data_IF_524422806649
#
_entry.id   IF_524422806649
#
_cell.length_a   1.000
_cell.length_b   1.000
_cell.length_c   1.000
_cell.angle_alpha   90.00
_cell.angle_beta   90.00
_cell.angle_gamma   90.00
#
_symmetry.space_group_name_H-M   'P 1'
#
loop_
_entity.id
_entity.type
_entity.pdbx_description
1 polymer ?
#
# COMPACT_ATOMS: atom_id res chain seq x y z
N UNK A 1 -10.38 -0.85 7.84
CA UNK A 1 -9.51 -2.03 7.44
C UNK A 1 -8.69 -2.01 8.59
N UNK A 2 -8.20 -1.22 9.36
CA UNK A 2 -7.00 -0.99 10.73
C UNK A 2 -7.42 -2.43 11.69
N UNK A 3 -8.88 -2.03 12.22
CA UNK A 3 -9.13 -3.67 13.16
C UNK A 3 -9.15 -4.70 12.40
N UNK A 4 -8.87 -5.22 10.95
CA UNK A 4 -9.02 -6.40 10.01
C UNK A 4 -7.83 -6.59 10.49
N UNK A 5 -6.65 -6.07 9.82
CA UNK A 5 -5.22 -5.93 9.65
C UNK A 5 -4.53 -6.64 11.13
N UNK A 6 -5.31 -5.79 12.36
CA UNK A 6 -4.81 -6.16 13.19
C UNK A 6 -5.54 -7.39 14.25
N UNK A 7 -6.54 -8.23 13.72
CA UNK A 7 -7.46 -9.05 14.00
C UNK A 7 -6.27 -10.37 13.88
N UNK A 8 -5.69 -9.84 12.17
CA UNK A 8 -5.38 -10.96 11.63
C UNK A 8 -3.65 -11.83 12.06
N UNK A 9 -3.17 -10.34 12.27
CA UNK A 9 -1.60 -9.98 12.39
C UNK A 9 -1.21 -9.02 13.29
N UNK A 10 -0.11 -8.86 13.13
CA UNK A 10 0.92 -7.92 14.33
C UNK A 10 0.88 -6.63 13.49
N UNK A 11 0.30 -5.82 13.63
CA UNK A 11 0.57 -4.05 12.67
C UNK A 11 1.19 -3.68 13.57
N UNK A 12 2.49 -3.29 12.92
CA UNK A 12 3.78 -2.77 13.81
C UNK A 12 3.54 -1.36 13.61
N UNK A 13 3.49 -0.83 12.38
CA UNK A 13 3.46 0.48 12.15
C UNK A 13 2.70 0.75 10.98
N UNK A 14 1.77 2.22 10.89
CA UNK A 14 0.76 2.75 9.63
C UNK A 14 1.95 3.90 9.31
N UNK A 15 1.64 4.60 8.16
CA UNK A 15 2.11 5.68 7.43
C UNK A 15 1.21 6.29 7.10
N UNK A 16 1.89 7.81 7.11
CA UNK A 16 0.58 8.83 6.75
C UNK A 16 -0.09 8.59 5.89
N UNK A 17 -1.44 9.31 6.02
CA UNK A 17 -2.38 9.05 4.44
C UNK A 17 -1.90 10.18 3.54
N UNK A 18 -2.15 9.51 2.21
CA UNK A 18 -1.76 10.70 1.47
C UNK A 18 -3.14 10.75 0.19
N UNK A 19 -3.13 11.72 -0.36
CA UNK A 19 -4.49 11.79 -1.05
C UNK A 19 -3.97 12.33 -2.27
N UNK A 20 -4.30 11.38 -3.40
CA UNK A 20 -3.89 11.59 -4.84
C UNK A 20 -5.02 12.10 -5.50
N UNK A 21 -4.76 13.37 -6.30
CA UNK A 21 -5.86 13.53 -6.70
C UNK A 21 -5.54 13.85 -8.38
N UNK A 22 -6.90 13.07 -8.73
CA UNK A 22 -6.68 13.04 -10.31
C UNK A 22 -7.73 14.16 -11.42
N UNK A 23 -7.18 15.07 -11.71
CA UNK A 23 -7.64 15.98 -12.40
C UNK A 23 -7.97 16.18 -13.49
N UNK A 24 -9.30 16.23 -14.33
CA UNK A 24 -9.91 15.92 -15.15
C UNK A 24 -11.24 16.53 -15.29
N UNK A 25 -11.83 16.86 -16.46
CA UNK A 25 -13.30 17.01 -16.36
C UNK A 25 -13.85 16.19 -16.90
N UNK A 26 -15.54 15.98 -15.99
CA UNK A 26 -15.82 16.59 -14.73
C UNK A 26 -16.06 16.43 -14.20
N UNK A 27 -15.36 15.44 -13.50
CA UNK A 27 -14.75 14.50 -12.31
C UNK A 27 -13.43 14.40 -11.42
N UNK A 28 -13.40 14.57 -10.07
CA UNK A 28 -12.32 14.47 -9.50
C UNK A 28 -12.24 13.65 -8.84
N UNK A 29 -11.52 12.57 -9.19
CA UNK A 29 -11.20 11.51 -8.61
C UNK A 29 -10.78 11.56 -7.74
N UNK A 30 -10.90 11.60 -6.15
CA UNK A 30 -9.50 11.69 -4.68
C UNK A 30 -9.34 10.16 -4.79
N UNK A 31 -8.08 9.71 -4.74
CA UNK A 31 -7.82 8.22 -3.81
C UNK A 31 -7.18 8.92 -2.80
N UNK A 32 -6.95 7.70 -1.61
CA UNK A 32 -6.41 7.70 -0.57
C UNK A 32 -5.30 6.37 -0.42
N UNK A 33 -4.22 6.71 0.07
CA UNK A 33 -3.20 5.54 -0.34
C UNK A 33 -2.17 6.02 1.58
N UNK A 34 -2.36 4.70 1.91
CA UNK A 34 -1.39 4.28 3.21
C UNK A 34 -0.61 3.00 2.99
N UNK A 35 0.08 3.07 3.16
CA UNK A 35 1.38 1.78 4.11
C UNK A 35 1.03 1.17 5.32
N UNK A 36 1.23 0.19 5.44
CA UNK A 36 1.05 -0.46 6.85
C UNK A 36 2.41 -1.51 6.48
N UNK A 37 3.09 -1.78 8.11
CA UNK A 37 4.28 -2.78 7.92
C UNK A 37 3.24 -3.60 9.00
N UNK A 38 3.18 -4.57 8.86
CA UNK A 38 2.98 -5.73 9.74
C UNK A 38 3.99 -6.82 9.81
N UNK A 39 3.52 -7.80 10.72
CA UNK A 39 4.62 -9.40 11.04
C UNK A 39 3.67 -10.11 11.13
N UNK A 40 3.29 -11.26 10.22
CA UNK A 40 3.29 -12.37 10.17
C UNK A 40 4.48 -13.69 9.60
N UNK A 41 3.34 -14.91 10.30
CA UNK A 41 3.97 -15.90 10.02
C UNK A 41 3.16 -16.84 8.89
N UNK A 42 2.10 -15.75 8.07
CA UNK A 42 1.37 -16.37 6.99
C UNK A 42 2.33 -16.26 5.62
N UNK A 43 2.22 -17.35 4.54
CA UNK A 43 2.81 -17.40 3.91
C UNK A 43 2.42 -15.99 2.72
N UNK A 44 3.08 -15.72 1.88
CA UNK A 44 2.60 -14.66 0.60
C UNK A 44 1.30 -15.15 0.10
N UNK A 45 0.98 -16.60 0.08
CA UNK A 45 -0.52 -16.82 -0.85
C UNK A 45 -1.51 -16.98 0.15
N UNK A 46 -1.24 -17.15 1.40
CA UNK A 46 -1.83 -17.00 2.92
C UNK A 46 -2.19 -15.86 2.99
N UNK A 47 -1.26 -14.76 3.11
CA UNK A 47 -1.92 -13.51 3.48
C UNK A 47 -2.32 -12.51 2.16
N UNK A 48 -1.90 -12.92 0.97
CA UNK A 48 -2.73 -12.66 -0.26
C UNK A 48 -4.38 -13.19 -0.14
N UNK A 49 -4.94 -14.27 0.10
CA UNK A 49 -5.90 -14.69 0.94
C UNK A 49 -6.86 -13.64 1.81
N UNK A 50 -6.24 -13.57 2.99
CA UNK A 50 -6.51 -13.19 3.89
C UNK A 50 -6.63 -11.41 3.44
N UNK A 51 -5.97 -11.21 3.21
CA UNK A 51 -6.00 -9.38 2.36
C UNK A 51 -7.42 -9.14 1.42
N UNK A 52 -7.41 -10.29 1.06
CA UNK A 52 -8.69 -10.21 -0.20
C UNK A 52 -9.88 -10.33 0.46
N UNK A 53 -9.92 -11.26 1.98
CA UNK A 53 -11.38 -11.68 2.16
C UNK A 53 -11.74 -10.44 3.29
N UNK A 54 -10.48 -9.43 3.95
CA UNK A 54 -10.69 -8.78 4.33
C UNK A 54 -11.59 -7.56 3.74
N UNK A 55 -11.13 -7.31 1.94
CA UNK A 55 -11.52 -6.46 1.01
C UNK A 55 -12.85 -6.79 0.81
N UNK A 56 -13.31 -7.77 0.70
CA UNK A 56 -14.76 -8.68 0.84
C UNK A 56 -15.70 -8.57 1.49
N UNK A 57 -14.92 -8.50 2.92
CA UNK A 57 -16.10 -8.25 4.33
C UNK A 57 -16.32 -6.84 4.37
N UNK A 58 -15.73 -5.72 3.84
CA UNK A 58 -15.54 -3.98 3.91
C UNK A 58 -16.48 -3.75 3.11
N UNK A 59 -16.35 -4.82 1.85
CA UNK A 59 -17.20 -4.03 0.72
C UNK A 59 -18.96 -4.57 0.81
N UNK A 60 -19.00 -5.41 1.61
CA UNK A 60 -20.19 -6.01 1.75
C UNK A 60 -21.02 -5.47 2.92
N UNK A 61 -20.22 -5.16 3.78
CA UNK A 61 -20.82 -3.86 5.07
C UNK A 61 -21.20 -2.74 4.53
N UNK A 62 -20.64 -2.04 3.42
CA UNK A 62 -20.83 -0.80 2.89
C UNK A 62 -22.06 -0.55 1.97
N UNK A 63 -22.36 -1.50 1.59
CA UNK A 63 -23.20 -1.95 0.62
C UNK A 63 -23.41 -1.14 -0.85
N UNK A 64 -21.92 -0.70 -1.11
CA UNK A 64 -21.78 -0.04 -2.33
C UNK A 64 -20.76 -1.08 -3.32
N UNK A 65 -21.44 -0.72 -4.29
CA UNK A 65 -20.87 -1.18 -5.75
C UNK A 65 -19.70 -0.49 -5.52
N UNK A 66 -18.58 -0.08 -5.61
CA UNK A 66 -17.85 1.08 -5.08
C UNK A 66 -16.63 0.28 -5.50
N UNK A 67 -15.86 0.62 -7.10
CA UNK A 67 -14.94 -0.31 -7.35
C UNK A 67 -13.30 -0.04 -7.17
N UNK A 68 -13.34 0.88 -6.60
CA UNK A 68 -12.38 1.58 -5.74
C UNK A 68 -12.54 1.50 -4.19
N UNK A 69 -13.31 1.00 -3.79
CA UNK A 69 -13.49 1.12 -1.98
C UNK A 69 -12.30 1.33 -1.20
N UNK A 70 -11.64 -0.26 -1.44
CA UNK A 70 -10.43 -0.76 -0.99
C UNK A 70 -9.30 -1.71 -1.51
N UNK A 71 -8.58 -1.46 -1.61
CA UNK A 71 -7.60 -2.47 -2.08
C UNK A 71 -6.65 -2.62 -1.30
N UNK A 72 -6.25 -3.79 -0.90
CA UNK A 72 -5.13 -4.30 0.05
C UNK A 72 -4.13 -5.08 -0.81
N UNK A 73 -2.76 -4.32 -1.08
CA UNK A 73 -1.23 -5.36 -2.05
C UNK A 73 -0.80 -4.99 -1.23
N UNK A 74 0.02 -6.77 -1.43
CA UNK A 74 1.65 -6.73 -1.00
C UNK A 74 2.50 -6.29 -1.71
N UNK A 75 3.28 -5.58 -1.67
CA UNK A 75 4.37 -4.56 -2.03
C UNK A 75 5.71 -5.16 -1.95
N UNK A 76 6.00 -6.20 -0.58
CA UNK A 76 7.13 -6.35 -0.18
C UNK A 76 6.71 -7.28 0.60
N UNK A 77 7.50 -8.20 0.62
CA UNK A 77 7.41 -9.41 1.39
C UNK A 77 9.02 -10.03 2.29
N UNK A 78 9.60 -9.35 3.08
CA UNK A 78 10.72 -9.25 4.00
C UNK A 78 12.22 -8.99 2.56
N UNK A 79 12.80 -9.55 2.52
CA UNK A 79 13.72 -9.23 1.03
C UNK A 79 13.56 -10.24 -0.41
N UNK A 80 12.40 -10.84 -0.30
CA UNK A 80 12.54 -12.18 -0.79
C UNK A 80 11.81 -11.19 -2.69
N UNK A 81 12.37 -12.24 -3.51
CA UNK A 81 11.73 -11.52 -4.71
C UNK A 81 11.34 -12.74 -5.19
N UNK A 82 10.01 -12.29 -5.84
CA UNK A 82 9.24 -13.44 -6.33
C UNK A 82 8.06 -13.46 -7.23
N UNK A 83 7.09 -13.99 -7.84
CA UNK A 83 5.83 -13.53 -8.50
C UNK A 83 5.10 -14.48 -7.58
N UNK A 84 3.76 -13.39 -7.66
CA UNK A 84 2.45 -14.17 -6.75
C UNK A 84 1.37 -13.76 -7.64
N UNK A 85 0.58 -14.29 -8.26
CA UNK A 85 -0.55 -14.68 -9.01
C UNK A 85 -0.36 -13.88 -10.17
N UNK A 86 0.63 -13.70 -10.44
CA UNK A 86 0.64 -12.59 -11.90
C UNK A 86 1.59 -11.63 -11.53
N UNK A 87 1.22 -10.93 -10.12
CA UNK A 87 2.30 -9.85 -9.96
C UNK A 87 3.62 -10.32 -8.91
N UNK A 88 4.32 -9.06 -9.78
CA UNK A 88 5.91 -9.11 -9.07
C UNK A 88 6.03 -8.55 -7.48
N UNK A 89 6.60 -9.30 -6.53
CA UNK A 89 6.58 -8.47 -5.31
C UNK A 89 8.44 -9.08 -5.25
N UNK A 90 9.32 -8.08 -5.31
CA UNK A 90 8.78 -6.08 -4.97
C UNK A 90 7.87 -5.97 -6.01
N UNK A 91 6.42 -4.92 -5.44
CA UNK A 91 5.96 -4.54 -6.57
C UNK A 91 6.57 -3.12 -7.39
N UNK A 92 5.98 -3.60 -8.79
CA UNK A 92 6.88 -2.55 -9.80
C UNK A 92 6.55 -0.80 -9.44
N UNK A 93 5.16 -0.93 -9.20
CA UNK A 93 5.23 0.48 -8.69
C UNK A 93 6.11 1.41 -7.59
N UNK A 94 6.90 0.55 -7.00
CA UNK A 94 7.97 0.99 -5.64
C UNK A 94 8.82 1.96 -6.58
N UNK A 95 8.95 1.58 -7.92
CA UNK A 95 10.16 2.71 -8.29
C UNK A 95 9.59 3.37 -9.59
N UNK A 96 7.83 4.04 -9.21
CA UNK A 96 7.71 4.17 -10.81
C UNK A 96 6.48 5.18 -10.19
N UNK A 97 5.67 4.86 -8.49
CA UNK A 97 4.73 5.40 -8.48
C UNK A 97 4.68 6.15 -7.08
N UNK A 98 4.93 7.19 -6.44
CA UNK A 98 4.79 8.10 -5.45
C UNK A 98 3.85 7.73 -4.76
N UNK A 99 2.76 7.61 -5.34
CA UNK A 99 1.65 6.70 -4.29
C UNK A 99 2.02 5.74 -3.51
N UNK A 100 2.68 4.97 -3.88
CA UNK A 100 2.97 3.42 -3.06
C UNK A 100 4.87 3.57 -2.48
N UNK A 101 5.67 4.53 -3.09
CA UNK A 101 6.99 4.72 -2.64
C UNK A 101 7.16 5.36 -1.36
N UNK A 102 6.17 6.91 -1.71
CA UNK A 102 5.97 8.22 -0.24
C UNK A 102 5.87 7.18 1.03
N UNK A 103 4.67 6.23 1.15
CA UNK A 103 4.34 6.16 2.14
C UNK A 103 5.04 4.95 2.77
N UNK A 104 5.74 3.79 1.67
CA UNK A 104 7.00 3.31 2.24
C UNK A 104 7.76 3.57 2.66
N UNK A 105 8.56 4.97 2.26
CA UNK A 105 9.54 5.87 3.13
C UNK A 105 8.53 6.31 4.03
N UNK A 106 8.00 6.29 4.58
CA UNK A 106 7.47 7.26 5.83
C UNK A 106 7.93 5.74 7.11
N UNK A 107 7.63 4.52 6.31
CA UNK A 107 7.55 3.32 7.40
C UNK A 107 9.26 2.87 7.71
N UNK A 108 10.02 2.99 6.33
CA UNK A 108 11.22 2.44 6.44
C UNK A 108 11.67 3.05 5.61
N UNK A 109 12.28 4.10 5.92
CA UNK A 109 13.49 5.16 4.92
C UNK A 109 14.71 4.20 4.76
N UNK A 110 15.47 3.68 5.50
CA UNK A 110 16.45 3.39 5.47
C UNK A 110 16.48 1.81 4.67
N UNK A 111 15.00 1.24 4.66
CA UNK A 111 15.48 0.19 3.99
C UNK A 111 15.16 -0.41 2.44
N UNK A 112 16.23 -1.20 2.22
CA UNK A 112 16.97 -1.15 1.00
C UNK A 112 15.87 -2.24 -0.33
N UNK A 113 15.66 -1.40 -1.41
CA UNK A 113 14.96 -2.01 -2.27
C UNK A 113 15.69 -3.55 -2.65
N UNK A 114 14.80 -4.52 -2.71
CA UNK A 114 15.34 -5.96 -2.71
C UNK A 114 16.17 -6.24 -4.42
N UNK A 115 15.72 -5.38 -5.29
CA UNK A 115 16.27 -5.22 -7.00
C UNK A 115 17.22 -4.31 -6.93
N UNK A 116 17.14 -2.94 -6.47
CA UNK A 116 17.92 -1.83 -6.87
C UNK A 116 19.28 -1.64 -5.26
N UNK A 117 18.66 -2.23 -4.60
CA UNK A 117 19.45 -1.98 -3.31
C UNK A 117 19.63 -0.54 -3.27
N UNK A 118 18.42 0.40 -3.24
CA UNK A 118 18.04 1.88 -3.22
C UNK A 118 17.33 1.82 -1.83
N UNK A 119 18.13 2.93 -1.06
CA UNK A 119 17.09 3.15 0.10
C UNK A 119 15.85 3.77 -0.14
N UNK A 120 14.42 3.03 0.35
CA UNK A 120 12.92 3.77 0.14
C UNK A 120 12.83 5.44 -0.06
N UNK A 121 13.34 5.87 1.00
CA UNK A 121 13.84 7.64 0.91
C UNK A 121 14.20 8.12 -0.19
N UNK A 122 15.55 7.19 -0.96
CA UNK A 122 16.33 7.76 -2.28
C UNK A 122 15.04 7.80 -3.00
N UNK A 123 14.07 6.44 -3.87
CA UNK A 123 13.88 6.33 -4.33
C UNK A 123 12.02 7.38 -4.18
N UNK A 124 11.69 7.62 -3.18
CA UNK A 124 10.63 8.42 -2.99
C UNK A 124 10.84 9.71 -2.99
N UNK A 125 11.96 10.09 -2.98
CA UNK A 125 12.84 11.72 -3.43
C UNK A 125 12.71 11.52 -4.71
N UNK A 126 13.18 10.92 -5.70
CA UNK A 126 13.36 10.41 -7.14
C UNK A 126 11.81 10.99 -7.53
N UNK A 127 10.50 10.46 -6.85
CA UNK A 127 8.93 10.54 -7.38
C UNK A 127 8.83 11.41 -6.71
N UNK A 128 8.74 12.67 -6.25
CA UNK A 128 7.83 13.51 -6.28
C UNK A 128 6.83 14.07 -6.63
N UNK A 129 5.87 13.79 -6.85
CA UNK A 129 4.14 14.51 -7.28
C UNK A 129 3.46 15.26 -6.78
N UNK A 130 3.59 16.21 -7.81
CA UNK A 130 2.35 17.66 -6.89
C UNK A 130 1.14 17.01 -6.84
N UNK A 131 1.11 16.10 -7.55
CA UNK A 131 -1.00 15.44 -7.41
C UNK A 131 -1.06 14.88 -6.37
N UNK A 132 -0.05 14.61 -4.99
CA UNK A 132 0.21 13.61 -4.11
C UNK A 132 0.34 14.74 -2.48
N UNK A 133 -0.41 14.65 -1.88
CA UNK A 133 -0.36 15.98 -0.50
C UNK A 133 -0.78 14.60 0.33
N UNK A 134 0.06 14.89 1.80
CA UNK A 134 -0.26 14.41 2.89
C UNK A 134 -1.63 14.96 3.79
N UNK A 135 -2.23 13.75 4.08
CA UNK A 135 -3.29 14.53 5.09
C UNK A 135 -2.73 14.46 6.19
N UNK A 136 -3.74 15.30 6.88
CA UNK A 136 -4.22 15.07 8.77
C UNK A 136 -4.84 13.76 8.96
N UNK A 137 -5.86 13.14 8.19
CA UNK A 137 -6.45 11.58 8.55
C UNK A 137 -6.17 10.67 9.34
N UNK A 138 -6.68 10.08 9.81
CA UNK A 138 -5.84 9.09 10.77
C UNK A 138 -6.73 7.82 10.91
N UNK A 139 -5.77 6.89 10.90
CA UNK A 139 -6.86 5.74 10.47
C UNK A 139 -6.94 5.22 12.10
#
# INVERSE_FOLDING_TARGET
AVDRLQASMNLLALSSIYRRSIAGPPQRHTFLHAAALVETQMTPAQLRQRLASIERELDARTGVDDPGALDLTIVLYDDKIFTLAGQQIPHLGILTQACIAIPLADLAPAYRHPKTDQPLADIADGLLDAGLDRTDITL
#
